data_IF_897080949503
#
_entry.id   IF_897080949503
#
_cell.length_a   1.000
_cell.length_b   1.000
_cell.length_c   1.000
_cell.angle_alpha   90.00
_cell.angle_beta   90.00
_cell.angle_gamma   90.00
#
_symmetry.space_group_name_H-M   'P 1'
#
loop_
_entity.id
_entity.type
_entity.pdbx_description
1 polymer ?
#
# COMPACT_ATOMS: atom_id res chain seq x y z
N UNK A 1 4.21 8.58 -9.68
CA UNK A 1 5.59 8.71 -8.33
C UNK A 1 5.10 9.48 -7.32
N UNK A 2 5.75 8.73 -5.74
CA UNK A 2 5.30 9.46 -4.90
C UNK A 2 6.68 10.12 -4.39
N UNK A 3 7.17 11.51 -3.91
CA UNK A 3 7.93 11.65 -3.68
C UNK A 3 8.44 12.32 -2.82
N UNK A 4 9.20 11.29 -2.07
CA UNK A 4 9.74 10.68 -0.56
C UNK A 4 11.39 11.55 -0.76
N UNK A 5 12.19 12.24 -1.04
CA UNK A 5 13.43 12.45 -0.87
C UNK A 5 13.72 13.20 0.44
N UNK A 6 14.74 13.22 0.70
CA UNK A 6 15.55 13.25 1.82
C UNK A 6 14.93 15.28 2.36
N UNK A 7 15.37 15.81 1.43
CA UNK A 7 15.67 17.27 1.71
C UNK A 7 14.20 17.71 1.92
N UNK A 8 13.23 17.42 1.00
CA UNK A 8 11.77 18.06 0.92
C UNK A 8 10.66 17.48 1.38
N UNK A 9 10.93 15.76 1.75
CA UNK A 9 9.59 15.16 2.20
C UNK A 9 9.94 14.38 3.64
N UNK A 10 10.19 14.92 4.66
CA UNK A 10 10.45 14.75 5.92
C UNK A 10 9.31 13.89 6.23
N UNK A 11 8.19 14.39 6.65
CA UNK A 11 6.95 14.41 7.08
C UNK A 11 6.07 12.74 6.20
N UNK A 12 6.66 11.95 5.00
CA UNK A 12 6.09 11.14 4.25
C UNK A 12 7.63 10.66 4.16
N UNK A 13 8.64 10.70 4.82
CA UNK A 13 9.68 9.75 5.27
C UNK A 13 9.47 9.24 6.65
N UNK A 14 9.28 10.15 7.59
CA UNK A 14 8.27 9.40 9.00
C UNK A 14 7.52 8.93 9.35
N UNK A 15 6.28 8.84 8.52
CA UNK A 15 5.05 8.16 7.90
C UNK A 15 5.62 6.77 7.22
N UNK A 16 6.02 6.73 6.59
CA UNK A 16 7.47 5.26 6.03
C UNK A 16 7.60 4.36 7.26
N UNK A 17 8.64 5.31 7.93
CA UNK A 17 9.14 4.72 9.03
C UNK A 17 8.52 4.37 10.40
N UNK A 18 6.77 4.96 10.18
CA UNK A 18 6.35 4.60 11.12
C UNK A 18 5.66 3.00 10.57
N UNK A 19 5.40 3.05 9.30
CA UNK A 19 5.10 1.51 8.97
C UNK A 19 6.00 0.52 8.25
N UNK A 20 6.82 0.86 8.88
CA UNK A 20 8.14 -0.40 9.02
C UNK A 20 8.41 -0.92 10.07
N UNK A 21 8.70 0.25 11.49
CA UNK A 21 8.70 -0.07 12.82
C UNK A 21 8.07 -0.62 13.76
N UNK A 22 6.43 -0.31 13.23
CA UNK A 22 5.46 -0.66 14.22
C UNK A 22 4.56 -1.21 13.49
N UNK A 23 4.24 -3.03 13.72
CA UNK A 23 3.47 -4.09 12.93
C UNK A 23 2.23 -3.69 13.58
N UNK A 24 1.97 -2.96 14.68
CA UNK A 24 0.47 -3.42 15.87
C UNK A 24 -0.28 -2.40 15.31
N UNK A 25 0.02 -1.14 13.97
CA UNK A 25 -1.05 -0.06 13.68
C UNK A 25 -0.96 -1.36 12.34
N UNK A 26 -3.04 -1.66 11.41
CA UNK A 26 -3.44 -1.97 10.31
C UNK A 26 -2.22 -1.56 9.57
N UNK A 27 -1.64 -0.38 9.42
CA UNK A 27 -0.82 0.55 8.93
C UNK A 27 0.40 0.32 8.28
N UNK A 28 0.89 -1.31 8.39
CA UNK A 28 2.13 -1.94 7.49
C UNK A 28 2.36 -2.22 5.73
N UNK A 29 0.88 -1.98 5.52
CA UNK A 29 0.40 -2.19 4.17
C UNK A 29 -0.10 -0.85 3.46
N UNK A 30 0.40 -0.93 1.92
CA UNK A 30 -0.55 -0.27 1.05
C UNK A 30 -1.93 -1.31 0.76
N UNK A 31 -3.01 -0.45 0.74
CA UNK A 31 -4.27 -1.05 0.32
C UNK A 31 -4.45 0.09 -0.74
N UNK A 32 -4.92 -1.55 -1.65
CA UNK A 32 -5.65 -0.82 -2.83
C UNK A 32 -6.68 -1.47 -2.30
N UNK A 33 -7.75 -0.31 -2.95
CA UNK A 33 -9.42 -0.52 -2.77
C UNK A 33 -10.15 -0.52 -4.22
N UNK A 34 -10.54 -1.45 -4.24
CA UNK A 34 -11.43 -1.60 -5.45
C UNK A 34 -12.89 -0.91 -5.33
N UNK A 35 -13.37 -0.27 -6.37
CA UNK A 35 -14.87 0.53 -6.07
C UNK A 35 -15.46 0.14 -7.12
N UNK A 36 -16.98 0.71 -6.93
CA UNK A 36 -17.92 0.45 -8.15
C UNK A 36 -18.31 1.78 -8.18
N UNK A 37 -18.22 2.76 -9.14
CA UNK A 37 -18.72 4.06 -9.69
C UNK A 37 -20.15 3.80 -9.81
N UNK A 38 -20.77 5.05 -9.75
CA UNK A 38 -22.31 5.01 -10.18
C UNK A 38 -22.44 5.12 -11.46
N UNK A 39 -23.59 4.19 -12.05
CA UNK A 39 -23.70 4.71 -13.28
C UNK A 39 -23.95 6.51 -13.86
N UNK A 40 -23.91 7.15 -15.03
CA UNK A 40 -23.98 8.14 -15.12
C UNK A 40 -25.74 8.64 -14.86
N UNK A 41 -26.71 7.74 -14.85
CA UNK A 41 -27.59 8.51 -14.47
C UNK A 41 -28.60 8.01 -12.70
N UNK A 42 -27.29 8.01 -12.03
CA UNK A 42 -27.26 7.88 -10.55
C UNK A 42 -26.14 8.34 -10.10
N UNK A 43 -25.24 9.59 -10.77
CA UNK A 43 -24.50 10.44 -10.55
C UNK A 43 -24.20 11.10 -8.79
N UNK A 44 -25.34 11.13 -8.52
CA UNK A 44 -25.72 11.32 -7.02
C UNK A 44 -25.35 10.49 -5.86
N UNK A 45 -25.21 9.15 -5.76
CA UNK A 45 -24.64 8.03 -4.71
C UNK A 45 -22.92 8.04 -4.77
N UNK A 46 -23.15 7.98 -4.11
CA UNK A 46 -20.97 7.55 -3.38
C UNK A 46 -20.80 6.35 -4.03
N UNK A 47 -19.46 6.33 -4.24
CA UNK A 47 -18.48 5.15 -4.87
C UNK A 47 -18.90 4.44 -3.62
N UNK A 48 -19.45 2.75 -4.23
CA UNK A 48 -19.24 1.93 -2.61
C UNK A 48 -17.84 1.29 -3.08
N UNK A 49 -17.18 0.58 -1.95
CA UNK A 49 -16.05 -0.09 -1.83
C UNK A 49 -16.54 -1.38 -2.20
N UNK A 50 -15.56 -2.66 -3.24
CA UNK A 50 -16.24 -3.83 -3.65
C UNK A 50 -15.06 -5.10 -3.03
N UNK A 51 -13.86 -4.48 -2.92
CA UNK A 51 -12.77 -4.93 -2.44
C UNK A 51 -11.43 -4.52 -2.46
N UNK A 52 -10.64 -4.87 -1.48
CA UNK A 52 -9.70 -4.56 -0.91
C UNK A 52 -8.19 -5.62 -1.32
N UNK A 53 -7.55 -4.77 -1.51
CA UNK A 53 -6.25 -6.12 -1.71
C UNK A 53 -4.58 -5.16 -0.80
N UNK A 54 -3.99 -5.86 -0.72
CA UNK A 54 -2.50 -5.62 0.63
C UNK A 54 -1.45 -5.77 -0.59
N UNK A 55 -0.27 -4.77 -0.25
CA UNK A 55 1.02 -4.97 0.08
C UNK A 55 2.01 -4.47 0.92
N UNK A 56 1.96 -5.42 1.48
CA UNK A 56 3.46 -5.38 2.82
C UNK A 56 4.58 -4.66 2.06
N UNK A 57 4.62 -3.21 2.79
CA UNK A 57 6.52 -2.55 2.62
C UNK A 57 7.48 -3.35 2.92
N UNK A 58 7.11 -3.69 4.45
CA UNK A 58 7.83 -4.98 5.49
C UNK A 58 8.17 -5.88 3.91
N UNK A 59 7.58 -6.52 3.37
CA UNK A 59 7.97 -7.57 2.72
C UNK A 59 8.76 -7.25 1.89
N UNK A 60 8.77 -5.72 1.23
CA UNK A 60 9.53 -5.57 0.00
C UNK A 60 10.96 -5.82 0.47
N UNK A 61 10.96 -4.65 1.85
CA UNK A 61 12.25 -4.90 2.70
C UNK A 61 12.71 -5.89 3.09
N UNK A 62 12.02 -6.91 3.36
CA UNK A 62 12.68 -8.24 3.65
C UNK A 62 12.71 -8.79 2.94
N UNK A 63 12.46 -9.19 2.15
CA UNK A 63 13.05 -10.14 0.38
C UNK A 63 13.82 -9.31 -0.29
N UNK A 64 14.24 -8.25 0.15
CA UNK A 64 15.44 -6.93 -0.68
C UNK A 64 15.00 -6.97 -2.40
N UNK A 65 13.51 -7.10 -2.69
CA UNK A 65 13.18 -6.98 -4.20
C UNK A 65 12.16 -6.29 -4.38
N UNK A 66 11.82 -5.24 -4.92
CA UNK A 66 10.61 -4.89 -5.54
C UNK A 66 9.82 -5.57 -6.37
N UNK A 67 8.46 -5.05 -6.02
CA UNK A 67 7.38 -6.39 -6.78
C UNK A 67 7.15 -5.86 -8.31
N UNK A 68 7.36 -6.57 -9.28
CA UNK A 68 7.08 -6.07 -10.62
C UNK A 68 6.06 -7.26 -10.97
N UNK A 69 4.56 -7.06 -11.60
CA UNK A 69 3.51 -7.15 -12.27
C UNK A 69 2.80 -8.49 -11.91
N UNK A 70 2.91 -8.50 -10.26
CA UNK A 70 2.22 -9.63 -9.45
C UNK A 70 1.23 -9.59 -9.43
N UNK A 71 0.24 -10.28 -9.32
CA UNK A 71 -0.61 -10.64 -9.12
C UNK A 71 -0.91 -10.62 -7.90
N UNK A 72 -2.00 -9.99 -7.22
CA UNK A 72 -2.74 -10.12 -5.35
C UNK A 72 -4.33 -10.24 -5.00
N UNK A 73 -4.50 -11.00 -4.18
CA UNK A 73 -5.82 -11.40 -4.20
C UNK A 73 -6.67 -9.90 -3.64
N UNK A 74 -7.59 -9.84 -4.49
CA UNK A 74 -8.96 -8.78 -4.20
C UNK A 74 -9.71 -9.27 -3.19
N UNK A 75 -9.80 -8.95 -2.07
CA UNK A 75 -10.87 -9.71 -1.10
C UNK A 75 -12.05 -9.01 -0.84
N UNK A 76 -13.31 -9.88 -0.69
CA UNK A 76 -14.76 -9.18 -0.68
C UNK A 76 -14.62 -7.83 0.33
N UNK A 77 -15.54 -6.77 0.32
CA UNK A 77 -15.46 -6.03 1.61
C UNK A 77 -16.67 -6.28 2.54
N UNK A 78 -17.66 -6.98 2.34
CA UNK A 78 -18.38 -7.81 3.22
C UNK A 78 -17.95 -9.25 3.64
N UNK A 79 -16.76 -9.57 3.40
CA UNK A 79 -16.06 -11.61 3.75
C UNK A 79 -15.07 -11.03 3.38
N UNK A 80 -14.21 -10.66 4.42
CA UNK A 80 -12.65 -10.60 4.57
C UNK A 80 -11.60 -11.74 4.18
N UNK A 81 -12.59 -12.97 4.00
CA UNK A 81 -12.36 -14.30 3.30
C UNK A 81 -12.33 -14.61 2.21
N UNK A 82 -13.05 -14.08 1.82
CA UNK A 82 -13.80 -14.29 0.63
C UNK A 82 -12.71 -13.72 -0.77
N UNK A 83 -12.20 -14.34 -1.79
CA UNK A 83 -11.11 -13.90 -2.60
C UNK A 83 -11.77 -13.66 -3.60
N UNK A 84 -12.39 -12.46 -4.47
CA UNK A 84 -13.21 -12.32 -5.70
C UNK A 84 -13.18 -11.47 -6.53
N UNK A 85 -11.72 -11.59 -6.70
CA UNK A 85 -10.69 -11.20 -8.02
C UNK A 85 -9.22 -11.17 -7.69
N UNK A 86 -8.28 -10.38 -9.00
CA UNK A 86 -7.02 -10.46 -8.91
C UNK A 86 -6.71 -8.89 -9.05
N UNK A 87 -5.82 -7.92 -8.38
CA UNK A 87 -4.83 -7.24 -9.06
C UNK A 87 -3.35 -7.33 -9.51
N UNK A 88 -3.04 -6.38 -10.43
CA UNK A 88 -1.86 -6.71 -10.94
C UNK A 88 -1.07 -5.41 -10.83
N UNK A 89 -0.01 -5.44 -10.02
CA UNK A 89 0.32 -4.44 -9.32
C UNK A 89 2.00 -4.79 -9.44
N UNK A 90 2.74 -3.45 -9.79
CA UNK A 90 4.38 -3.03 -9.66
C UNK A 90 4.36 -1.85 -8.77
N UNK A 91 5.21 -1.97 -7.82
CA UNK A 91 5.34 -0.92 -6.46
C UNK A 91 7.20 -1.24 -6.39
N UNK A 92 7.57 -0.21 -7.06
CA UNK A 92 9.10 0.09 -6.60
C UNK A 92 9.18 1.09 -5.65
N UNK A 93 9.85 0.17 -4.83
CA UNK A 93 9.79 0.89 -3.21
C UNK A 93 11.28 0.61 -2.49
N UNK A 94 12.39 -0.68 -2.81
CA UNK A 94 12.92 -0.87 -2.44
C UNK A 94 13.98 0.12 -1.90
N UNK A 95 14.88 0.75 -2.52
CA UNK A 95 15.57 1.54 -2.20
C UNK A 95 14.98 2.76 -1.41
N UNK A 96 14.37 3.74 -1.37
CA UNK A 96 13.48 4.57 -0.24
C UNK A 96 13.51 3.14 0.87
N UNK A 97 13.09 2.54 0.94
CA UNK A 97 12.61 2.02 2.71
C UNK A 97 13.83 1.42 2.88
N UNK A 98 14.98 1.05 2.52
CA UNK A 98 16.21 1.21 2.74
C UNK A 98 17.19 2.19 3.39
N UNK A 99 16.96 3.11 2.69
CA UNK A 99 17.28 4.33 2.85
C UNK A 99 16.56 5.09 4.37
N UNK A 100 14.97 5.15 4.29
CA UNK A 100 14.50 5.22 5.57
C UNK A 100 14.71 4.11 6.56
N UNK A 101 14.68 3.08 6.22
CA UNK A 101 15.41 1.83 7.65
C UNK A 101 16.55 2.01 7.99
N UNK A 102 17.49 2.72 7.66
CA UNK A 102 19.01 2.95 7.98
C UNK A 102 18.55 4.39 8.89
N UNK A 103 18.10 5.80 8.43
CA UNK A 103 17.85 6.38 9.33
C UNK A 103 17.23 6.20 10.86
N UNK A 104 16.67 5.50 10.96
CA UNK A 104 16.08 4.76 12.41
C UNK A 104 17.24 3.90 12.82
N UNK A 105 18.54 3.75 12.19
CA UNK A 105 19.15 3.03 13.03
C UNK A 105 20.38 3.82 13.80
N UNK A 106 20.29 5.46 13.21
CA UNK A 106 20.81 6.41 13.76
C UNK A 106 20.49 7.25 14.45
N UNK A 107 19.29 7.29 14.41
CA UNK A 107 18.24 8.18 15.26
C UNK A 107 18.37 7.12 16.85
#
# INVERSE_FOLDING_TARGET
VIHVDEANNRARREYLKSMLLKPDLHNDRLQFTVVSDPPEHEQDLECEDIGFAYVSLRKILQKQRDIIEQDINVFDSQDDSAVIGKLKVTVEALHVLRSVYEECKDD
#
